data_IF_374293297112
#
_entry.id   IF_374293297112
#
_cell.length_a   1.000
_cell.length_b   1.000
_cell.length_c   1.000
_cell.angle_alpha   90.00
_cell.angle_beta   90.00
_cell.angle_gamma   90.00
#
_symmetry.space_group_name_H-M   'P 1'
#
loop_
_entity.id
_entity.type
_entity.pdbx_description
1 polymer ?
#
# COMPACT_ATOMS: atom_id res chain seq x y z
N UNK A 1 -4.88 -10.40 -5.09
CA UNK A 1 -5.36 -11.38 -6.25
C UNK A 1 -4.74 -10.22 -7.34
N UNK A 2 -4.29 -10.70 -8.39
CA UNK A 2 -3.64 -10.08 -9.32
C UNK A 2 -4.93 -9.20 -10.09
N UNK A 3 -4.30 -8.48 -10.97
CA UNK A 3 -5.52 -7.53 -12.00
C UNK A 3 -6.09 -8.10 -12.55
N UNK A 4 -5.67 -9.04 -13.33
CA UNK A 4 -6.78 -9.75 -14.00
C UNK A 4 -7.68 -10.59 -13.80
N UNK A 5 -7.38 -11.05 -11.79
CA UNK A 5 -8.32 -11.85 -10.85
C UNK A 5 -8.44 -13.30 -11.58
N UNK A 6 -7.11 -13.85 -11.86
CA UNK A 6 -6.91 -15.03 -12.61
C UNK A 6 -6.06 -15.58 -11.49
N UNK A 7 -5.28 -14.77 -10.54
CA UNK A 7 -4.55 -15.40 -9.78
C UNK A 7 -4.62 -14.83 -8.41
N UNK A 8 -5.09 -15.81 -7.12
CA UNK A 8 -5.40 -15.08 -5.92
C UNK A 8 -4.08 -15.87 -5.02
N UNK A 9 -3.50 -14.99 -4.12
CA UNK A 9 -2.26 -15.61 -3.62
C UNK A 9 -2.67 -15.64 -1.82
N UNK A 10 -2.47 -16.82 -1.52
CA UNK A 10 -3.10 -16.59 0.04
C UNK A 10 -2.03 -17.16 1.21
N UNK A 11 -1.42 -16.16 1.62
CA UNK A 11 -0.68 -16.90 2.80
C UNK A 11 -0.76 -17.64 3.81
N UNK A 12 -0.12 -18.45 4.27
CA UNK A 12 -0.81 -19.27 5.34
C UNK A 12 0.04 -18.79 6.85
N UNK A 13 -0.60 -18.48 7.85
CA UNK A 13 -0.38 -18.42 9.22
C UNK A 13 1.27 -18.96 9.22
N UNK A 14 1.37 -19.69 9.64
CA UNK A 14 2.48 -21.14 9.83
C UNK A 14 3.59 -21.17 8.94
N UNK A 15 3.41 -20.56 7.85
CA UNK A 15 4.33 -20.12 6.91
C UNK A 15 4.08 -20.68 5.72
N UNK A 16 4.15 -20.59 4.57
CA UNK A 16 3.97 -21.10 2.99
C UNK A 16 3.11 -20.48 2.28
N UNK A 17 2.42 -20.50 1.04
CA UNK A 17 1.33 -19.75 0.27
C UNK A 17 1.14 -20.74 -0.85
N UNK A 18 -0.32 -20.42 -0.87
CA UNK A 18 -1.11 -20.84 -2.11
C UNK A 18 -1.23 -20.21 -3.22
N UNK A 19 -1.04 -20.18 -4.74
CA UNK A 19 -1.73 -19.49 -5.62
C UNK A 19 -2.71 -20.74 -6.34
N UNK A 20 -4.10 -19.96 -6.64
CA UNK A 20 -4.99 -20.40 -6.44
C UNK A 20 -5.85 -19.45 -8.10
N UNK A 21 -6.53 -19.98 -8.42
CA UNK A 21 -7.25 -19.80 -9.82
C UNK A 21 -8.69 -19.58 -9.44
N UNK A 22 -9.06 -18.73 -8.76
CA UNK A 22 -10.57 -17.90 -8.37
C UNK A 22 -11.65 -18.20 -9.77
N UNK A 23 -10.95 -17.99 -10.89
CA UNK A 23 -12.19 -18.06 -11.88
C UNK A 23 -12.41 -19.52 -12.30
N UNK A 24 -11.37 -21.02 -11.70
CA UNK A 24 -12.01 -22.24 -11.59
C UNK A 24 -13.07 -22.63 -11.16
N UNK A 25 -13.81 -23.55 -11.96
CA UNK A 25 -14.65 -24.10 -10.98
C UNK A 25 -15.11 -25.76 -10.59
N UNK A 26 -14.68 -26.17 -9.90
CA UNK A 26 -14.50 -25.45 -8.38
C UNK A 26 -12.95 -24.71 -8.04
N UNK A 27 -12.74 -23.47 -7.30
CA UNK A 27 -11.41 -22.82 -7.76
C UNK A 27 -10.56 -24.04 -7.31
N UNK A 28 -9.08 -24.05 -8.02
CA UNK A 28 -7.92 -24.66 -8.06
C UNK A 28 -7.19 -23.99 -7.56
N UNK A 29 -6.40 -24.83 -6.80
CA UNK A 29 -4.85 -24.58 -6.10
C UNK A 29 -3.97 -24.93 -7.12
N UNK A 30 -3.09 -23.73 -8.17
CA UNK A 30 -2.39 -23.76 -9.34
C UNK A 30 -0.78 -23.55 -8.55
N UNK A 31 -0.33 -23.66 -7.61
CA UNK A 31 1.03 -23.61 -6.98
C UNK A 31 0.77 -23.80 -5.69
N UNK A 32 2.03 -24.34 -4.83
CA UNK A 32 2.03 -24.02 -3.23
C UNK A 32 3.39 -24.09 -3.08
N UNK A 33 3.98 -23.49 -2.42
CA UNK A 33 4.98 -22.73 -1.65
C UNK A 33 5.41 -23.09 0.17
N UNK A 34 6.28 -23.97 0.48
CA UNK A 34 6.34 -24.36 1.82
C UNK A 34 7.11 -22.82 2.46
N UNK A 35 7.12 -23.60 4.00
CA UNK A 35 7.24 -22.63 5.09
C UNK A 35 8.64 -22.27 5.00
N UNK A 36 9.78 -22.74 4.05
CA UNK A 36 11.20 -22.32 3.96
C UNK A 36 11.51 -21.59 2.99
N UNK A 37 10.18 -21.26 2.01
CA UNK A 37 10.43 -20.31 0.91
C UNK A 37 9.41 -18.84 1.16
N UNK A 38 8.32 -19.59 1.70
CA UNK A 38 7.57 -18.39 1.96
C UNK A 38 7.36 -18.54 3.56
N UNK A 39 7.62 -17.66 4.25
CA UNK A 39 7.81 -17.55 6.36
C UNK A 39 6.29 -17.04 6.51
N UNK A 40 6.27 -17.65 7.96
CA UNK A 40 5.25 -17.33 8.44
C UNK A 40 3.91 -15.65 8.41
N UNK A 41 3.02 -15.98 8.53
CA UNK A 41 1.74 -14.54 8.91
C UNK A 41 2.15 -13.88 7.48
N UNK A 42 2.29 -14.02 6.50
CA UNK A 42 1.74 -12.90 5.39
C UNK A 42 0.31 -12.24 5.15
N UNK A 43 0.39 -10.98 5.08
CA UNK A 43 -1.11 -10.41 5.00
C UNK A 43 -1.95 -9.33 3.83
N UNK A 44 -0.86 -8.49 3.68
CA UNK A 44 -1.10 -7.69 2.25
C UNK A 44 -0.33 -7.99 1.11
N UNK A 45 -1.08 -8.28 0.21
CA UNK A 45 -0.31 -8.11 -1.19
C UNK A 45 -0.83 -7.06 -2.07
N UNK A 46 -0.18 -6.86 -2.83
CA UNK A 46 -0.40 -5.74 -4.13
C UNK A 46 0.41 -6.30 -5.67
N UNK A 47 -0.19 -6.30 -6.68
CA UNK A 47 0.56 -6.05 -8.21
C UNK A 47 0.82 -4.53 -8.06
N UNK A 48 2.24 -4.89 -8.59
CA UNK A 48 2.41 -3.51 -9.21
C UNK A 48 3.73 -3.71 -10.31
N UNK A 49 4.02 -2.73 -11.47
CA UNK A 49 4.60 -3.40 -12.47
C UNK A 49 4.86 -4.64 -12.96
N UNK A 50 3.79 -5.16 -13.17
CA UNK A 50 3.75 -6.86 -13.48
C UNK A 50 4.51 -8.04 -12.89
N UNK A 51 4.47 -7.38 -11.35
CA UNK A 51 5.01 -8.26 -10.44
C UNK A 51 3.76 -8.23 -9.11
N UNK A 52 3.66 -9.60 -8.26
CA UNK A 52 2.41 -9.42 -7.31
C UNK A 52 3.85 -9.91 -5.49
N UNK A 53 3.76 -8.24 -5.27
CA UNK A 53 4.33 -8.28 -4.16
C UNK A 53 3.32 -8.74 -3.10
N UNK A 54 3.97 -9.27 -1.86
CA UNK A 54 3.45 -10.14 -0.79
C UNK A 54 4.84 -9.97 0.37
N UNK A 55 3.90 -9.68 1.84
CA UNK A 55 4.48 -9.11 2.51
C UNK A 55 4.37 -10.76 3.92
N UNK A 56 5.75 -10.67 4.75
CA UNK A 56 5.76 -12.01 5.88
C UNK A 56 5.70 -10.78 7.35
N UNK A 57 4.61 -11.09 8.30
CA UNK A 57 5.18 -10.30 9.17
C UNK A 57 4.86 -11.69 10.43
N UNK A 58 4.78 -10.71 11.99
CA UNK A 58 4.62 -11.44 12.79
C UNK A 58 3.85 -12.50 13.09
N UNK A 59 3.48 -13.97 13.22
CA UNK A 59 2.19 -14.71 12.99
C UNK A 59 1.68 -15.20 14.27
N UNK A 60 2.35 -15.42 15.16
CA UNK A 60 1.86 -16.36 16.76
C UNK A 60 2.89 -15.80 17.74
N UNK A 61 2.24 -15.86 18.42
CA UNK A 61 3.55 -15.90 20.54
C UNK A 61 4.25 -16.43 20.29
N UNK A 62 4.88 -17.24 19.20
CA UNK A 62 6.15 -18.18 19.17
C UNK A 62 7.00 -17.51 17.79
N UNK A 63 6.39 -16.49 17.52
CA UNK A 63 6.71 -15.84 16.23
C UNK A 63 5.94 -14.89 15.94
N UNK A 64 6.67 -13.49 16.76
CA UNK A 64 5.64 -12.28 16.91
C UNK A 64 6.83 -11.49 16.34
N UNK A 65 7.52 -11.61 15.83
CA UNK A 65 8.47 -10.51 14.51
C UNK A 65 8.75 -11.04 13.54
N UNK A 66 8.40 -10.24 12.54
CA UNK A 66 9.34 -10.91 11.35
C UNK A 66 8.67 -9.49 9.85
N UNK A 67 10.05 -9.67 9.56
CA UNK A 67 9.63 -8.35 8.20
C UNK A 67 9.92 -8.66 7.12
N UNK A 68 9.48 -9.93 6.09
CA UNK A 68 9.81 -9.92 4.50
C UNK A 68 8.93 -9.28 3.91
N UNK A 69 9.68 -9.27 2.83
CA UNK A 69 8.76 -9.05 1.02
C UNK A 69 9.32 -9.49 0.42
N UNK A 70 8.03 -10.26 -0.60
CA UNK A 70 8.69 -11.60 -1.52
C UNK A 70 7.63 -10.46 -2.88
N UNK A 71 8.40 -10.88 -4.43
CA UNK A 71 8.41 -10.38 -5.65
C UNK A 71 7.87 -12.07 -6.04
N UNK A 72 6.92 -12.24 -6.14
CA UNK A 72 5.90 -13.20 -7.41
C UNK A 72 6.25 -12.89 -8.92
N UNK A 73 6.49 -13.93 -9.80
CA UNK A 73 5.84 -13.35 -11.05
C UNK A 73 4.06 -13.65 -11.20
N UNK A 74 3.83 -13.28 -12.37
CA UNK A 74 2.17 -13.16 -12.49
C UNK A 74 1.80 -14.02 -13.46
N UNK A 75 2.81 -15.43 -14.09
CA UNK A 75 2.71 -16.83 -15.15
C UNK A 75 3.73 -17.63 -14.35
N UNK A 76 3.66 -18.60 -15.47
CA UNK A 76 4.11 -20.22 -14.58
C UNK A 76 3.43 -21.03 -13.85
N UNK A 77 2.59 -20.32 -13.71
CA UNK A 77 1.60 -21.40 -12.75
C UNK A 77 0.89 -22.70 -13.22
N UNK A 78 0.80 -24.15 -12.83
CA UNK A 78 0.19 -24.87 -12.97
C UNK A 78 -0.10 -25.58 -11.97
N UNK A 79 -0.94 -26.43 -11.39
CA UNK A 79 -1.46 -27.27 -10.66
C UNK A 79 -0.43 -28.40 -10.40
N UNK A 80 0.56 -28.77 -11.94
CA UNK A 80 1.41 -29.35 -11.71
C UNK A 80 2.94 -29.14 -11.54
N UNK A 81 2.99 -28.22 -11.27
CA UNK A 81 4.36 -27.64 -10.68
C UNK A 81 4.68 -28.40 -9.38
N UNK A 82 5.71 -28.34 -9.38
CA UNK A 82 6.26 -29.01 -8.26
C UNK A 82 6.40 -27.57 -6.81
N UNK A 83 6.40 -27.70 -5.72
CA UNK A 83 5.85 -26.90 -4.68
C UNK A 83 7.31 -25.89 -5.18
N UNK A 84 7.08 -24.50 -4.40
CA UNK A 84 7.65 -23.53 -4.99
C UNK A 84 7.94 -23.36 -6.37
N UNK A 85 7.14 -23.93 -6.99
CA UNK A 85 7.69 -22.96 -8.79
C UNK A 85 6.02 -22.17 -9.27
N UNK A 86 6.22 -21.26 -9.87
CA UNK A 86 7.45 -20.22 -10.24
C UNK A 86 8.16 -19.73 -8.35
N UNK A 87 9.49 -20.04 -8.68
CA UNK A 87 10.45 -19.50 -7.28
C UNK A 87 10.02 -18.14 -7.48
N UNK A 88 9.88 -17.68 -6.03
CA UNK A 88 9.50 -15.87 -5.59
C UNK A 88 11.17 -15.64 -5.05
N UNK A 89 11.18 -13.78 -5.62
CA UNK A 89 12.28 -13.49 -5.72
C UNK A 89 11.98 -12.63 -3.62
N UNK A 90 12.73 -13.12 -2.36
CA UNK A 90 12.99 -12.45 -1.27
C UNK A 90 13.63 -11.16 -1.35
N UNK A 91 12.94 -10.00 -1.86
CA UNK A 91 13.47 -8.59 -1.72
C UNK A 91 13.78 -8.21 -0.83
N UNK A 92 13.42 -8.30 0.49
CA UNK A 92 14.07 -7.28 1.74
C UNK A 92 13.44 -8.42 2.73
N UNK A 93 14.51 -8.48 3.50
CA UNK A 93 14.24 -9.44 4.83
C UNK A 93 15.10 -8.79 5.95
N UNK A 94 14.36 -8.49 7.14
CA UNK A 94 15.12 -8.03 8.50
C UNK A 94 14.28 -9.20 9.63
N UNK A 95 15.35 -9.93 10.39
CA UNK A 95 15.18 -10.79 11.00
C UNK A 95 15.74 -9.86 12.52
N UNK A 96 15.95 -9.12 12.55
CA UNK A 96 15.72 -7.72 13.88
C UNK A 96 14.78 -8.52 15.05
N UNK A 97 15.02 -8.34 16.27
CA UNK A 97 14.18 -8.67 17.39
C UNK A 97 13.22 -7.02 17.30
N UNK A 98 12.02 -7.17 17.19
CA UNK A 98 10.70 -6.29 17.14
C UNK A 98 10.80 -5.35 15.57
N UNK A 99 10.21 -6.21 14.87
CA UNK A 99 10.06 -6.08 13.49
C UNK A 99 8.58 -7.06 12.70
N UNK A 100 7.59 -5.74 12.41
CA UNK A 100 6.37 -6.70 12.10
C UNK A 100 5.86 -6.23 10.66
N UNK A 101 6.00 -6.73 9.30
CA UNK A 101 5.30 -6.14 8.07
C UNK A 101 4.01 -6.51 8.32
N UNK A 102 3.16 -5.70 7.79
CA UNK A 102 1.55 -5.75 7.92
C UNK A 102 0.96 -4.97 6.43
N UNK A 103 0.82 -3.71 6.59
CA UNK A 103 0.04 -2.81 5.59
C UNK A 103 1.20 -3.26 4.17
N UNK A 104 0.40 -2.62 3.38
CA UNK A 104 1.24 -2.80 2.20
C UNK A 104 0.50 -1.97 0.80
N UNK A 105 1.26 -0.75 0.31
CA UNK A 105 0.49 -0.04 -0.68
C UNK A 105 1.20 0.77 -1.64
N UNK A 106 1.02 0.79 -3.16
CA UNK A 106 1.90 0.89 -4.23
C UNK A 106 1.47 2.38 -4.68
N UNK A 107 2.45 3.29 -4.66
CA UNK A 107 3.03 4.26 -5.26
C UNK A 107 2.30 4.88 -6.18
N UNK A 108 2.39 5.96 -7.12
CA UNK A 108 1.66 6.34 -8.29
C UNK A 108 2.75 5.65 -9.04
N UNK A 109 2.10 5.22 -10.74
CA UNK A 109 2.66 4.72 -11.61
C UNK A 109 3.68 3.71 -11.48
N UNK A 110 3.29 2.81 -10.04
CA UNK A 110 4.01 1.81 -9.47
C UNK A 110 5.66 1.44 -9.64
N UNK A 111 6.34 2.57 -9.07
CA UNK A 111 7.35 2.65 -8.97
C UNK A 111 7.79 2.29 -7.36
N UNK A 112 7.10 2.41 -6.70
CA UNK A 112 7.43 2.04 -5.40
C UNK A 112 6.56 1.24 -4.48
N UNK A 113 7.08 -0.17 -4.09
CA UNK A 113 6.06 -0.35 -2.25
C UNK A 113 6.68 -0.33 -1.54
N UNK A 114 5.16 0.58 -0.84
CA UNK A 114 5.75 0.71 0.66
C UNK A 114 4.98 -0.39 1.80
N UNK A 115 5.89 -0.58 2.66
CA UNK A 115 5.60 -1.73 3.55
C UNK A 115 5.62 -1.19 4.94
N UNK A 116 4.29 -1.08 5.56
CA UNK A 116 4.02 -1.06 7.14
C UNK A 116 4.96 -1.61 8.02
N UNK A 117 5.74 -1.04 9.09
CA UNK A 117 6.26 -1.43 9.99
C UNK A 117 5.40 -1.55 11.32
N UNK A 118 4.19 -2.31 11.63
CA UNK A 118 3.53 -1.98 12.94
C UNK A 118 4.67 -1.91 14.05
N UNK A 119 5.00 -2.46 14.11
CA UNK A 119 6.16 -2.43 15.88
C UNK A 119 7.08 -1.24 15.58
N UNK A 120 7.64 -0.66 14.66
CA UNK A 120 8.79 0.07 14.70
C UNK A 120 8.10 1.35 14.05
N UNK A 121 7.03 1.35 13.87
CA UNK A 121 5.98 2.79 13.48
C UNK A 121 6.82 3.24 12.05
N UNK A 122 7.49 2.20 11.35
CA UNK A 122 8.22 2.98 9.92
C UNK A 122 7.30 2.36 8.14
N UNK A 123 7.96 2.83 8.04
CA UNK A 123 7.47 2.27 6.02
C UNK A 123 8.66 2.49 5.68
N UNK A 124 9.06 0.99 5.43
CA UNK A 124 10.11 0.49 3.99
C UNK A 124 9.89 0.58 2.58
N UNK A 125 10.48 1.51 2.09
CA UNK A 125 10.13 1.53 0.30
C UNK A 125 11.07 0.51 -0.35
N UNK A 126 10.33 -0.13 -1.06
CA UNK A 126 11.15 -1.39 -2.42
C UNK A 126 10.86 -0.66 -3.34
N UNK A 127 11.54 -0.55 -4.04
CA UNK A 127 12.17 0.10 -5.42
C UNK A 127 11.09 -1.07 -6.49
N UNK A 128 10.83 -0.53 -7.54
CA UNK A 128 9.96 -2.18 -8.04
C UNK A 128 10.56 -2.14 -9.62
N UNK A 129 11.77 -2.08 -9.78
CA UNK A 129 12.52 -2.09 -10.66
C UNK A 129 13.82 -2.64 -10.80
N UNK A 130 13.94 -2.42 -9.40
CA UNK A 130 15.98 -3.12 -8.98
C UNK A 130 15.43 -3.99 -7.68
N UNK A 131 14.00 -3.87 -7.16
CA UNK A 131 13.65 -4.59 -6.01
C UNK A 131 14.47 -4.38 -5.02
N UNK A 132 15.36 -3.69 -4.52
CA UNK A 132 16.19 -2.94 -3.70
C UNK A 132 15.03 -2.05 -2.45
N UNK A 133 15.12 -1.99 -1.62
CA UNK A 133 15.00 -1.50 0.08
C UNK A 133 15.78 -0.12 -0.26
N UNK A 134 15.25 0.88 -0.41
CA UNK A 134 16.04 2.25 -1.06
C UNK A 134 15.61 3.39 0.22
N UNK A 135 14.65 3.23 0.96
CA UNK A 135 14.66 3.98 1.92
C UNK A 135 13.81 3.38 2.87
N UNK A 136 13.89 4.45 4.38
CA UNK A 136 12.41 3.56 5.34
C UNK A 136 12.01 4.90 5.92
N UNK A 137 10.81 5.26 6.04
CA UNK A 137 10.14 6.42 6.48
C UNK A 137 9.91 6.14 7.81
N UNK A 138 10.62 7.07 8.69
CA UNK A 138 9.83 7.51 10.42
C UNK A 138 8.71 7.91 10.26
N UNK A 139 8.00 7.38 11.04
CA UNK A 139 6.11 8.09 10.75
C UNK A 139 6.05 8.24 12.11
N UNK A 140 6.96 8.15 13.34
CA UNK A 140 6.60 8.87 14.60
C UNK A 140 7.30 10.39 14.13
N UNK A 141 8.77 10.58 13.14
CA UNK A 141 9.14 11.37 13.08
C UNK A 141 8.55 12.98 12.80
N UNK A 142 7.92 14.18 14.15
CA UNK A 142 7.37 14.77 14.01
C UNK A 142 5.55 14.43 14.50
N UNK A 143 5.14 13.73 15.11
CA UNK A 143 4.34 12.92 14.76
C UNK A 143 3.93 12.10 16.31
N UNK A 144 3.09 12.16 16.61
CA UNK A 144 2.67 11.28 18.19
C UNK A 144 3.08 9.79 17.94
N UNK A 145 3.92 9.49 19.17
CA UNK A 145 4.51 8.02 19.14
C UNK A 145 3.12 7.06 19.57
N UNK A 146 3.58 5.58 19.08
CA UNK A 146 2.42 4.48 18.99
C UNK A 146 1.41 4.67 18.22
N UNK A 147 2.08 4.79 16.96
CA UNK A 147 0.82 4.99 15.85
C UNK A 147 0.53 3.55 15.46
N UNK A 148 0.88 2.24 15.05
CA UNK A 148 1.10 1.19 14.67
C UNK A 148 0.28 0.95 13.40
N UNK A 149 1.07 1.61 12.89
CA UNK A 149 0.15 1.64 11.41
C UNK A 149 0.06 0.55 10.40
N UNK A 150 -1.75 -0.02 10.38
CA UNK A 150 -2.23 -1.21 10.06
C UNK A 150 -2.25 -1.09 8.60
N UNK A 151 -3.09 -1.02 7.80
CA UNK A 151 -3.53 -1.05 6.32
C UNK A 151 -3.56 0.39 5.57
N UNK A 152 -2.89 0.37 4.52
CA UNK A 152 -3.11 1.69 3.68
C UNK A 152 -3.34 1.98 2.51
N UNK A 153 -4.13 2.68 1.92
CA UNK A 153 -4.42 3.50 0.52
C UNK A 153 -3.95 4.48 0.19
N UNK A 154 -3.63 4.30 -1.27
CA UNK A 154 -3.10 5.90 -1.92
C UNK A 154 -4.27 6.46 -2.58
N UNK A 155 -4.27 7.61 -2.00
CA UNK A 155 -5.03 8.77 -2.78
C UNK A 155 -4.77 8.88 -4.27
N UNK A 156 -5.88 9.14 -5.11
CA UNK A 156 -5.68 8.58 -6.90
C UNK A 156 -4.55 10.19 -7.55
N UNK A 157 -4.49 11.27 -6.76
CA UNK A 157 -3.41 12.19 -7.03
C UNK A 157 -2.25 11.24 -6.98
N UNK A 158 -2.00 10.78 -5.99
CA UNK A 158 -0.35 10.15 -5.64
C UNK A 158 -0.20 10.86 -4.77
N UNK A 159 -0.58 12.17 -4.28
CA UNK A 159 0.35 12.39 -3.14
C UNK A 159 0.18 12.69 -1.34
N UNK A 160 -0.54 11.91 -1.51
CA UNK A 160 -1.03 10.81 0.03
C UNK A 160 -1.58 9.36 -0.02
N UNK A 161 -0.60 9.16 1.11
CA UNK A 161 -1.41 7.57 1.76
C UNK A 161 -2.06 7.97 2.86
N UNK A 162 -3.17 7.03 3.21
CA UNK A 162 -4.15 7.09 4.03
C UNK A 162 -3.73 5.81 4.97
N UNK A 163 -3.34 5.47 6.26
CA UNK A 163 -3.24 4.73 6.98
C UNK A 163 -4.14 4.60 8.04
N UNK A 164 -4.79 3.04 8.23
CA UNK A 164 -5.21 2.91 9.71
C UNK A 164 -4.51 2.51 10.43
N UNK A 165 -4.53 2.86 12.00
CA UNK A 165 -3.77 3.10 13.05
C UNK A 165 -4.26 2.21 14.37
N UNK A 166 -4.10 1.34 14.91
CA UNK A 166 -3.99 0.73 16.04
C UNK A 166 -4.19 1.58 17.56
N UNK A 167 -5.21 1.13 18.00
CA UNK A 167 -5.65 1.89 19.25
C UNK A 167 -4.73 0.76 20.46
N UNK A 168 -5.11 0.86 21.76
CA UNK A 168 -4.72 0.42 22.63
C UNK A 168 -4.98 -1.02 23.05
N UNK A 169 -6.31 -1.28 22.39
CA UNK A 169 -6.93 -2.44 22.81
C UNK A 169 -7.70 -2.57 21.72
N UNK A 170 -7.43 -3.36 20.55
CA UNK A 170 -7.94 -3.37 19.43
C UNK A 170 -8.87 -4.54 19.33
N UNK A 171 -9.66 -4.58 18.58
CA UNK A 171 -11.01 -5.90 18.89
C UNK A 171 -10.50 -7.23 17.95
N UNK A 172 -9.61 -6.68 16.79
CA UNK A 172 -9.12 -7.41 15.60
C UNK A 172 -8.07 -8.14 16.27
N UNK A 173 -7.49 -9.28 15.86
CA UNK A 173 -6.17 -9.63 15.93
C UNK A 173 -5.53 -10.69 17.16
N UNK A 174 -5.75 -11.72 16.74
CA UNK A 174 -4.82 -13.02 17.91
C UNK A 174 -3.43 -11.83 18.56
N UNK A 175 -2.53 -12.70 19.86
CA UNK A 175 -1.98 -12.07 20.45
C UNK A 175 -0.69 -11.50 20.30
N UNK A 176 -0.10 -11.17 18.81
CA UNK A 176 1.13 -10.17 18.94
C UNK A 176 0.87 -9.06 18.36
N UNK A 177 1.52 -7.82 19.29
CA UNK A 177 2.06 -6.91 18.48
C UNK A 177 1.23 -5.85 17.86
N UNK A 178 -0.02 -5.64 17.80
CA UNK A 178 -1.01 -5.30 16.73
C UNK A 178 -1.65 -3.59 18.28
N UNK A 179 -1.06 -3.14 18.80
CA UNK A 179 -1.72 -2.30 19.97
C UNK A 179 -1.24 -0.54 19.46
N UNK A 180 -1.47 0.16 19.19
CA UNK A 180 -0.89 1.79 19.57
C UNK A 180 -1.59 1.98 20.41
N UNK A 181 -1.24 3.54 20.02
CA UNK A 181 -1.92 4.50 21.28
C UNK A 181 -3.08 5.51 20.80
N UNK A 182 -2.91 5.65 19.67
CA UNK A 182 -3.76 6.51 19.12
C UNK A 182 -3.87 5.27 17.65
N UNK A 183 -5.59 5.54 18.07
CA UNK A 183 -6.12 4.97 16.69
C UNK A 183 -7.14 5.89 15.93
N UNK A 184 -7.18 5.34 14.48
CA UNK A 184 -7.85 6.30 14.14
C UNK A 184 -6.95 6.06 12.25
N UNK A 185 -7.26 7.53 11.60
CA UNK A 185 -6.33 7.75 10.33
C UNK A 185 -5.51 8.57 10.24
N UNK A 186 -3.98 8.12 10.01
CA UNK A 186 -2.55 8.79 9.75
C UNK A 186 -3.04 9.40 8.22
N UNK A 187 -2.72 10.12 7.95
CA UNK A 187 -2.32 11.07 6.41
C UNK A 187 -1.07 11.04 6.32
N UNK A 188 -0.14 10.25 5.36
CA UNK A 188 1.00 10.81 4.93
C UNK A 188 1.11 11.52 3.69
N UNK A 189 1.94 12.59 3.50
CA UNK A 189 2.36 13.29 2.42
C UNK A 189 3.30 12.31 1.88
N UNK A 190 2.93 12.38 0.73
CA UNK A 190 4.09 11.82 -0.26
C UNK A 190 4.79 12.72 -1.07
N UNK A 191 6.19 12.57 -0.63
CA UNK A 191 6.99 13.18 -1.33
C UNK A 191 8.52 12.60 -2.06
N UNK A 192 9.39 13.41 -2.62
CA UNK A 192 10.30 12.68 -3.54
C UNK A 192 9.56 12.30 -4.48
N UNK A 193 8.77 12.38 -5.40
CA UNK A 193 7.94 11.31 -5.77
C UNK A 193 8.07 9.66 -5.65
N UNK A 194 7.20 9.69 -4.29
CA UNK A 194 7.11 8.47 -3.89
C UNK A 194 8.44 7.86 -3.11
N UNK A 195 9.44 8.08 -3.47
CA UNK A 195 10.82 7.95 -2.57
C UNK A 195 10.78 8.05 -0.77
N UNK A 196 9.43 9.02 -0.65
CA UNK A 196 9.80 9.51 0.93
C UNK A 196 8.77 9.83 1.13
N UNK A 197 8.41 10.09 2.17
CA UNK A 197 6.94 10.72 2.81
C UNK A 197 7.28 11.18 4.19
N UNK A 198 6.06 11.90 4.93
CA UNK A 198 6.05 12.47 6.11
C UNK A 198 4.46 12.07 7.04
N UNK A 199 4.77 11.87 7.88
CA UNK A 199 3.30 11.65 8.62
C UNK A 199 2.47 13.05 8.50
N UNK A 200 1.48 13.57 8.37
CA UNK A 200 0.60 15.10 8.28
C UNK A 200 0.12 15.30 9.11
N UNK A 201 -0.62 14.14 9.09
CA UNK A 201 -1.89 14.68 10.22
C UNK A 201 -2.18 13.34 10.55
N UNK A 202 -2.87 13.23 12.08
CA UNK A 202 -3.98 12.19 12.42
C UNK A 202 -5.04 12.27 12.75
N UNK A 203 -5.86 11.73 12.47
CA UNK A 203 -7.21 11.89 12.34
C UNK A 203 -7.82 10.74 13.45
N UNK A 204 -7.93 10.80 15.11
CA UNK A 204 -8.30 10.22 15.65
C UNK A 204 -9.81 9.70 15.56
N UNK A 205 -10.00 8.05 15.99
CA UNK A 205 -11.66 7.79 16.15
C UNK A 205 -11.24 7.01 17.30
N UNK A 206 -12.24 7.09 18.37
CA UNK A 206 -12.25 6.78 19.20
C UNK A 206 -13.82 5.73 19.21
N UNK A 207 -13.93 4.44 20.62
CA UNK A 207 -14.92 3.60 20.51
C UNK A 207 -14.28 3.26 22.24
N UNK A 208 -14.93 4.52 23.31
CA UNK A 208 -14.91 4.40 24.51
C UNK A 208 -15.86 3.63 25.43
N UNK A 209 -15.56 2.14 25.75
CA UNK A 209 -16.81 1.61 26.07
C UNK A 209 -17.43 2.06 27.68
N UNK A 210 -17.89 1.19 28.12
CA UNK A 210 -18.81 1.33 29.82
C UNK A 210 -17.44 1.53 30.89
N UNK A 211 -16.50 0.60 30.43
CA UNK A 211 -15.49 1.02 31.73
C UNK A 211 -14.62 1.92 31.44
N UNK A 212 -14.53 2.31 30.29
CA UNK A 212 -13.77 3.98 30.38
C UNK A 212 -12.24 3.29 29.29
N UNK A 213 -12.36 2.03 28.51
CA UNK A 213 -11.46 1.73 27.95
C UNK A 213 -11.88 1.95 26.64
N UNK A 214 -10.90 2.32 25.71
CA UNK A 214 -10.77 2.70 24.32
C UNK A 214 -10.62 0.97 23.92
N UNK A 215 -11.66 0.87 22.52
CA UNK A 215 -11.71 -0.25 21.80
C UNK A 215 -11.47 0.18 20.47
N UNK A 216 -11.71 1.03 20.01
CA UNK A 216 -11.25 1.38 18.62
C UNK A 216 -10.38 0.87 17.57
N UNK A 217 -11.08 0.08 16.96
CA UNK A 217 -9.76 -0.93 16.02
C UNK A 217 -10.05 -0.51 14.73
N UNK A 218 -9.62 0.80 14.11
CA UNK A 218 -9.40 0.73 13.14
C UNK A 218 -8.70 -0.30 12.38
N UNK A 219 -9.27 -1.05 11.32
CA UNK A 219 -8.59 -2.42 10.43
C UNK A 219 -7.94 -1.97 9.15
N UNK A 220 -9.36 -1.64 8.32
CA UNK A 220 -9.39 -1.80 7.26
C UNK A 220 -9.39 -0.32 6.86
N UNK A 221 -8.79 -0.23 5.57
CA UNK A 221 -9.18 1.24 4.68
C UNK A 221 -9.09 0.77 3.19
N UNK A 222 -10.23 1.70 2.39
CA UNK A 222 -10.30 1.83 0.82
C UNK A 222 -10.37 3.21 0.65
N UNK A 223 -9.78 3.43 -0.48
CA UNK A 223 -9.46 4.63 -0.73
C UNK A 223 -10.18 4.57 -2.39
N UNK A 224 -11.34 5.05 -2.88
CA UNK A 224 -11.80 5.42 -4.15
C UNK A 224 -12.07 6.29 -4.61
N UNK A 225 -11.54 6.47 -6.03
CA UNK A 225 -12.63 7.79 -6.85
C UNK A 225 -13.85 8.25 -6.56
N UNK A 226 -14.30 9.20 -6.22
CA UNK A 226 -15.93 9.10 -6.05
C UNK A 226 -16.27 9.84 -7.87
N UNK A 227 -17.03 8.52 -8.59
CA UNK A 227 -17.57 9.21 -9.75
C UNK A 227 -18.44 10.56 -9.70
N UNK A 228 -17.34 11.39 -10.27
CA UNK A 228 -19.11 12.85 -10.58
C UNK A 228 -19.85 12.01 -11.73
N UNK A 229 -20.95 12.15 -11.55
CA UNK A 229 -21.85 11.74 -12.20
C UNK A 229 -21.95 12.95 -13.68
N UNK A 230 -21.72 11.81 -14.62
CA UNK A 230 -21.72 12.81 -15.65
C UNK A 230 -22.91 13.31 -15.97
N UNK A 231 -23.14 14.80 -16.03
CA UNK A 231 -24.62 15.40 -16.23
C UNK A 231 -24.85 14.53 -18.10
N UNK A 232 -25.80 13.80 -17.57
CA UNK A 232 -26.96 12.99 -18.72
C UNK A 232 -27.57 14.13 -19.40
N UNK A 233 -27.04 13.84 -21.30
CA UNK A 233 -26.99 14.77 -22.20
C UNK A 233 -27.77 16.09 -22.23
N UNK A 234 -26.81 16.73 -22.67
CA UNK A 234 -27.04 18.58 -23.37
C UNK A 234 -25.89 18.62 -24.60
N UNK A 235 -26.47 18.48 -26.19
CA UNK A 235 -25.63 18.51 -26.62
C UNK A 235 -25.07 20.24 -26.74
N UNK A 236 -23.68 20.14 -26.15
CA UNK A 236 -22.99 21.57 -26.13
C UNK A 236 -21.81 21.02 -27.37
N UNK A 237 -22.17 21.80 -28.81
CA UNK A 237 -21.36 22.25 -29.51
C UNK A 237 -20.35 22.89 -28.98
N UNK A 238 -19.07 21.97 -29.42
CA UNK A 238 -17.94 21.92 -29.27
C UNK A 238 -17.26 23.61 -29.53
N UNK A 239 -16.10 24.22 -28.81
CA UNK A 239 -16.09 25.41 -28.87
C UNK A 239 -15.46 25.47 -30.39
N UNK A 240 -16.28 26.98 -30.65
CA UNK A 240 -15.82 27.76 -32.35
C UNK A 240 -14.09 27.90 -31.64
N UNK A 241 -13.17 27.80 -32.61
CA UNK A 241 -11.97 28.45 -33.11
C UNK A 241 -12.28 29.80 -32.98
N UNK A 242 -11.43 30.31 -31.72
CA UNK A 242 -11.19 31.99 -32.08
C UNK A 242 -9.84 31.71 -32.42
N UNK A 243 -10.04 32.15 -34.20
CA UNK A 243 -8.81 32.71 -34.54
C UNK A 243 -7.71 33.71 -34.11
N UNK A 244 -6.09 33.67 -34.76
CA UNK A 244 -5.07 34.66 -33.69
C UNK A 244 -5.63 36.08 -34.24
N UNK A 245 -5.85 37.28 -33.79
CA UNK A 245 -5.34 38.08 -34.17
C UNK A 245 -4.01 38.34 -33.68
N UNK A 246 -2.75 38.86 -34.02
CA UNK A 246 -1.65 39.23 -33.92
C UNK A 246 -1.81 40.42 -33.72
N UNK A 247 -1.67 41.54 -32.85
CA UNK A 247 -1.26 43.05 -32.87
C UNK A 247 0.40 43.15 -31.95
N UNK A 248 1.14 43.27 -33.01
CA UNK A 248 2.40 44.33 -33.00
C UNK A 248 2.18 45.60 -32.76
N UNK A 249 1.84 45.86 -31.62
CA UNK A 249 2.23 47.69 -31.16
C UNK A 249 4.12 47.70 -31.52
N UNK A 250 4.19 48.39 -33.05
CA UNK A 250 5.62 48.42 -33.10
C UNK A 250 5.66 50.50 -32.26
N UNK A 251 5.91 50.13 -30.93
CA UNK A 251 6.15 51.40 -30.54
C UNK A 251 7.98 51.90 -31.05
N UNK A 252 8.40 52.36 -32.35
CA UNK A 252 9.51 53.10 -32.90
C UNK A 252 9.21 53.71 -33.70
N UNK A 253 8.92 55.13 -33.90
CA UNK A 253 9.64 55.91 -34.90
C UNK A 253 9.24 57.77 -34.62
N UNK A 254 10.15 58.62 -34.68
CA UNK A 254 9.99 59.55 -34.41
C UNK A 254 9.35 61.20 -34.91
N UNK A 255 9.06 62.02 -34.18
CA UNK A 255 8.63 63.35 -34.60
C UNK A 255 9.34 63.87 -35.16
N UNK A 256 8.83 64.38 -36.65
CA UNK A 256 9.15 65.69 -37.35
C UNK A 256 8.19 66.80 -37.71
N UNK A 257 8.30 67.60 -36.65
CA UNK A 257 7.99 68.84 -37.04
C UNK A 257 8.05 69.89 -38.14
N UNK A 258 7.19 70.48 -39.01
CA UNK A 258 7.56 71.63 -39.86
C UNK A 258 7.44 73.04 -38.43
#
# INVERSE_FOLDING_TARGET
>A
VDASSTLGFITLRGGGLLVVNPKATPMQIIAEYDRNTVRGAGFAGAQAAGIMYVNSGGGSVLDPYRFDVYAFPLSGYSAANFPNIPAPKLLYSDDGAERDSHGLVVTKRERFVWVLDRDRNVAEIIDTDTGANINTVDLNKGGPAGLAPDLAGRSPSGNRIFVSLRGPNPLSGDPHLSTGSTPGLGVIQVTKNGRSGKLKSVIPIHNIDADRIERADAHGIGVRLKETPRSQGGDVSGPEEEEDEDKEDDKNKPMTKK
#
